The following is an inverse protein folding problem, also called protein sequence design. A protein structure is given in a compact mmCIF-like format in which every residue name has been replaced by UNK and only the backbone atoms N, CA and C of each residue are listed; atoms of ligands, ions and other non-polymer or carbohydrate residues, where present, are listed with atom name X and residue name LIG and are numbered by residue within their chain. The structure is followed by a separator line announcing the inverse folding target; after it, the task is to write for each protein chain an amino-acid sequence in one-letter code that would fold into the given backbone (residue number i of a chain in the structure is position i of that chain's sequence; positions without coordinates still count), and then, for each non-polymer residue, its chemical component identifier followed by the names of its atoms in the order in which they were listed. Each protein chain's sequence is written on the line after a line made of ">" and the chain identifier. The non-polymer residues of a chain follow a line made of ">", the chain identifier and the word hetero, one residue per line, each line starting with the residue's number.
data_IF_977865427115
#
_entry.id   IF_977865427115
#
_cell.length_a   1.000
_cell.length_b   1.000
_cell.length_c   1.000
_cell.angle_alpha   90.00
_cell.angle_beta   90.00
_cell.angle_gamma   90.00
#
_symmetry.space_group_name_H-M   'P 1'
#
loop_
_entity.id
_entity.type
_entity.pdbx_description
1 polymer ?
#
# COMPACT_ATOMS: atom_id res chain seq x y z
N UNK A 1 -24.02 25.73 -15.94
CA UNK A 1 -23.91 24.86 -14.81
C UNK A 1 -22.16 25.06 -14.68
N UNK A 2 -22.40 24.97 -13.10
CA UNK A 2 -21.33 25.65 -12.29
C UNK A 2 -19.76 24.18 -12.86
N UNK A 3 -19.13 24.92 -13.09
CA UNK A 3 -17.59 24.35 -13.50
C UNK A 3 -17.02 23.94 -12.19
N UNK A 4 -17.34 24.03 -10.90
CA UNK A 4 -17.16 23.50 -9.22
C UNK A 4 -18.42 21.58 -9.73
N UNK A 5 -19.25 22.04 -10.18
CA UNK A 5 -19.88 20.54 -10.06
C UNK A 5 -19.75 19.75 -10.64
N UNK A 6 -18.56 19.58 -12.10
CA UNK A 6 -17.73 19.08 -12.83
C UNK A 6 -16.65 18.25 -12.13
N UNK A 7 -16.24 18.75 -11.18
CA UNK A 7 -15.24 18.48 -10.32
C UNK A 7 -15.41 17.88 -9.28
N UNK A 8 -16.86 17.44 -9.18
CA UNK A 8 -17.01 16.53 -8.06
C UNK A 8 -17.23 15.11 -8.07
N UNK A 9 -17.77 14.90 -9.49
CA UNK A 9 -17.89 13.83 -10.65
C UNK A 9 -16.82 13.01 -11.03
N UNK A 10 -15.36 13.96 -10.90
CA UNK A 10 -14.15 13.28 -11.07
C UNK A 10 -14.11 12.10 -9.92
N UNK A 11 -14.18 12.46 -8.81
CA UNK A 11 -13.84 11.43 -7.67
C UNK A 11 -14.44 10.10 -7.87
N UNK A 12 -14.49 9.75 -9.30
CA UNK A 12 -14.81 8.13 -9.56
C UNK A 12 -13.77 7.38 -8.93
N UNK A 13 -14.19 6.29 -8.19
CA UNK A 13 -13.39 5.61 -8.14
C UNK A 13 -12.23 5.07 -9.01
N UNK A 14 -11.26 5.45 -8.91
CA UNK A 14 -10.08 5.33 -9.52
C UNK A 14 -9.42 4.13 -9.15
N UNK A 15 -10.04 2.93 -8.90
CA UNK A 15 -9.90 1.73 -8.50
C UNK A 15 -8.02 1.86 -9.23
N UNK A 16 -7.32 1.74 -7.98
CA UNK A 16 -5.81 1.48 -7.79
C UNK A 16 -5.09 2.48 -8.09
N UNK A 17 -4.95 4.05 -7.70
CA UNK A 17 -4.60 4.69 -7.29
C UNK A 17 -4.38 5.15 -5.43
N UNK A 18 -3.37 4.30 -5.40
CA UNK A 18 -3.16 4.96 -3.52
C UNK A 18 -2.97 5.89 -3.44
N UNK A 19 -3.88 7.05 -2.81
CA UNK A 19 -3.54 8.27 -2.63
C UNK A 19 -2.29 8.30 -1.42
N UNK A 20 -1.83 7.49 -1.17
CA UNK A 20 -0.84 7.16 0.19
C UNK A 20 0.76 8.02 -0.25
N UNK A 21 1.31 8.06 0.65
CA UNK A 21 2.51 8.53 0.39
C UNK A 21 3.31 7.60 0.68
N UNK A 22 4.22 7.25 -0.30
CA UNK A 22 5.50 6.28 -0.17
C UNK A 22 6.06 6.62 0.86
N UNK A 23 6.55 5.56 1.45
CA UNK A 23 7.23 5.25 2.49
C UNK A 23 8.56 4.93 2.29
N UNK A 24 9.96 5.04 2.34
CA UNK A 24 11.10 4.13 2.10
C UNK A 24 11.06 2.95 3.21
N UNK A 25 11.45 1.83 3.29
CA UNK A 25 11.70 0.99 4.47
C UNK A 25 12.65 -0.20 3.29
N UNK A 26 12.70 -1.24 4.36
CA UNK A 26 13.31 -2.67 3.76
C UNK A 26 12.77 -3.52 2.79
N UNK A 27 11.42 -2.94 2.08
CA UNK A 27 10.61 -3.45 1.12
C UNK A 27 11.54 -3.47 -0.12
N UNK A 28 11.46 -4.72 -1.06
CA UNK A 28 12.22 -4.93 -2.28
C UNK A 28 10.72 -4.57 -3.18
N UNK A 29 11.03 -4.01 -4.49
CA UNK A 29 10.23 -4.04 -5.40
C UNK A 29 10.13 -5.58 -5.92
N UNK A 30 8.52 -5.84 -5.92
CA UNK A 30 8.53 -7.22 -6.81
C UNK A 30 7.64 -7.15 -7.72
N UNK A 31 7.47 -7.30 -8.41
CA UNK A 31 6.53 -6.96 -9.92
C UNK A 31 5.65 -7.73 -9.88
N UNK A 32 4.24 -7.24 -10.11
CA UNK A 32 3.32 -8.00 -9.80
C UNK A 32 2.09 -8.20 -10.80
N UNK A 33 1.53 -9.20 -11.92
CA UNK A 33 0.16 -9.10 -12.70
C UNK A 33 -0.99 -9.08 -11.73
N UNK A 34 -1.33 -10.03 -10.74
CA UNK A 34 -2.56 -10.21 -9.73
C UNK A 34 -1.97 -10.19 -8.69
N UNK A 35 -2.86 -10.75 -7.68
CA UNK A 35 -3.09 -10.19 -5.89
C UNK A 35 -2.26 -11.33 -5.49
N UNK A 36 -2.31 -13.19 -6.43
CA UNK A 36 -1.63 -13.93 -5.91
C UNK A 36 -0.11 -13.89 -5.85
N UNK A 37 0.35 -13.13 -6.98
CA UNK A 37 1.80 -12.96 -7.01
C UNK A 37 2.23 -12.21 -5.93
N UNK A 38 1.57 -11.98 -4.50
CA UNK A 38 2.50 -10.99 -3.51
C UNK A 38 1.47 -12.15 -2.31
N UNK A 39 1.52 -13.05 -2.61
CA UNK A 39 1.14 -14.20 -1.26
C UNK A 39 2.42 -14.61 -0.77
N UNK A 40 3.42 -14.37 -1.10
CA UNK A 40 4.76 -15.19 -0.38
C UNK A 40 5.47 -13.73 0.29
N UNK A 41 4.65 -12.55 0.22
CA UNK A 41 5.17 -11.33 0.70
C UNK A 41 4.76 -11.10 2.04
N UNK A 42 5.44 -10.14 2.72
CA UNK A 42 5.20 -10.05 4.08
C UNK A 42 5.11 -8.17 3.73
N UNK A 43 4.77 -7.77 4.92
CA UNK A 43 4.79 -6.36 4.95
C UNK A 43 6.35 -5.95 5.58
N UNK A 44 6.99 -5.16 5.38
CA UNK A 44 8.58 -5.03 5.67
C UNK A 44 9.03 -4.90 7.07
N UNK A 45 10.11 -5.04 7.67
CA UNK A 45 10.06 -5.36 8.81
C UNK A 45 10.13 -4.22 9.33
N UNK A 46 10.72 -2.89 8.77
CA UNK A 46 10.70 -1.67 8.97
C UNK A 46 8.70 -1.29 9.75
N UNK A 47 7.69 -2.11 9.36
CA UNK A 47 6.41 -1.63 9.61
C UNK A 47 5.80 -3.05 10.10
N UNK A 48 6.78 -4.43 10.62
CA UNK A 48 5.96 -5.05 11.63
C UNK A 48 5.55 -5.10 12.94
N UNK A 49 6.60 -3.87 13.42
CA UNK A 49 5.58 -3.47 14.57
C UNK A 49 4.95 -1.77 14.58
N UNK A 50 4.18 -1.91 14.12
CA UNK A 50 3.16 0.00 14.44
C UNK A 50 3.23 0.32 15.50
N UNK A 51 3.69 1.73 15.27
CA UNK A 51 4.47 2.67 16.34
C UNK A 51 2.70 3.05 16.71
N UNK A 52 2.73 3.99 17.99
CA UNK A 52 2.04 5.02 17.90
C UNK A 52 1.12 6.01 17.25
N UNK A 53 -0.40 6.12 16.90
CA UNK A 53 -0.70 6.64 15.68
C UNK A 53 -1.06 6.00 14.15
N UNK A 54 -0.30 4.52 14.91
CA UNK A 54 -0.88 3.65 12.99
C UNK A 54 -1.45 2.63 13.34
N UNK A 55 -1.82 2.21 12.15
CA UNK A 55 -3.13 1.28 12.04
C UNK A 55 -2.69 0.57 10.53
N UNK A 56 -3.11 -0.91 10.70
CA UNK A 56 -3.26 -1.78 9.62
C UNK A 56 -4.29 -1.59 8.58
N UNK A 57 -4.15 -1.42 7.42
CA UNK A 57 -5.70 -1.35 6.96
C UNK A 57 -6.14 -2.58 6.55
N UNK A 58 -7.23 -2.87 6.38
CA UNK A 58 -7.54 -4.40 5.85
C UNK A 58 -7.13 -5.40 5.18
N UNK A 59 -6.17 -4.76 4.51
CA UNK A 59 -5.20 -5.67 3.53
C UNK A 59 -3.99 -5.60 3.81
N UNK A 60 -3.49 -7.10 3.60
CA UNK A 60 -2.22 -7.59 3.71
C UNK A 60 -1.48 -7.05 2.36
N UNK A 61 -0.18 -7.57 2.10
CA UNK A 61 0.38 -7.48 1.07
C UNK A 61 -0.46 -7.53 -0.15
N UNK A 62 -0.61 -6.64 -1.44
CA UNK A 62 -1.41 -7.08 -2.43
C UNK A 62 -1.22 -6.46 -3.99
N UNK A 63 -1.30 -6.94 -5.02
CA UNK A 63 -0.53 -6.28 -6.56
C UNK A 63 -1.21 -5.10 -6.74
N UNK A 64 -0.73 -3.83 -7.02
CA UNK A 64 -1.08 -2.54 -7.11
C UNK A 64 -1.07 -2.85 -8.70
N UNK A 65 -2.18 -2.50 -9.44
CA UNK A 65 -2.79 -2.75 -10.31
C UNK A 65 -2.27 -1.48 -11.43
N UNK A 66 -2.08 -0.40 -10.81
CA UNK A 66 -1.50 0.45 -11.74
C UNK A 66 0.27 0.41 -11.98
N UNK A 67 0.99 0.06 -10.43
CA UNK A 67 2.31 0.35 -10.06
C UNK A 67 2.92 -0.52 -10.62
N UNK A 68 1.95 -2.48 -10.70
CA UNK A 68 2.71 -3.53 -11.04
C UNK A 68 3.33 -4.03 -10.21
N UNK A 69 3.12 -3.63 -8.62
CA UNK A 69 3.97 -3.87 -7.49
C UNK A 69 3.19 -4.52 -6.38
N UNK A 70 4.16 -5.75 -5.72
CA UNK A 70 3.33 -5.66 -4.38
C UNK A 70 3.83 -4.79 -3.16
N UNK A 71 2.78 -4.18 -2.61
CA UNK A 71 2.93 -3.34 -1.79
C UNK A 71 1.84 -3.50 -0.72
N UNK A 72 1.61 -2.38 0.47
CA UNK A 72 1.28 -2.88 1.22
C UNK A 72 1.19 -1.33 2.22
N UNK A 73 -0.28 -1.31 2.42
CA UNK A 73 -0.58 0.06 3.14
C UNK A 73 -0.68 0.21 5.12
N UNK A 74 -0.80 1.22 5.38
CA UNK A 74 -0.90 1.64 6.44
C UNK A 74 -1.66 3.12 6.59
N UNK A 75 -2.52 3.41 8.24
CA UNK A 75 -2.97 4.67 8.47
C UNK A 75 -1.50 4.85 9.12
N UNK A 76 -0.83 6.22 8.67
CA UNK A 76 -0.30 7.25 10.09
C UNK A 76 -0.98 8.83 10.17
N UNK A 77 -0.90 8.69 11.66
CA UNK A 77 -1.45 10.12 12.05
C UNK A 77 -2.92 10.34 10.82
N UNK A 78 -4.00 9.77 11.03
CA UNK A 78 -4.64 9.43 9.43
C UNK A 78 -4.74 9.38 8.98
N UNK A 79 -3.50 9.59 8.20
CA UNK A 79 -3.32 9.70 6.48
C UNK A 79 -2.39 8.39 6.08
N UNK A 80 -2.80 8.37 4.93
CA UNK A 80 -2.77 7.00 4.33
C UNK A 80 -0.44 7.09 3.81
N UNK A 81 -0.31 5.83 4.50
CA UNK A 81 1.22 5.42 3.85
C UNK A 81 1.26 3.83 2.85
N UNK A 82 2.32 4.02 2.15
CA UNK A 82 2.18 2.86 1.49
C UNK A 82 3.63 2.60 0.85
N UNK A 83 4.54 1.68 1.18
CA UNK A 83 5.85 0.80 0.82
C UNK A 83 5.43 -0.06 0.14
N UNK A 84 6.82 -1.09 -0.22
CA UNK A 84 7.29 -1.98 -1.07
C UNK A 84 6.98 -3.45 -0.08
N UNK A 85 6.07 -4.48 -0.62
CA UNK A 85 6.68 -5.90 0.51
C UNK A 85 7.63 -6.20 0.30
N UNK A 86 7.90 -7.14 0.97
CA UNK A 86 9.54 -7.80 1.42
C UNK A 86 8.64 -9.19 1.08
N UNK A 87 9.71 -10.15 1.05
CA UNK A 87 9.42 -11.76 0.66
C UNK A 87 9.31 -11.96 2.17
N UNK A 88 8.54 -13.22 2.32
CA UNK A 88 8.81 -13.72 3.24
C UNK A 88 9.72 -14.89 3.60
N UNK A 89 10.34 -15.14 2.64
CA UNK A 89 11.62 -15.74 2.96
C UNK A 89 12.40 -15.07 3.83
N UNK A 90 12.89 -15.55 4.68
CA UNK A 90 14.34 -15.05 5.88
C UNK A 90 13.19 -13.95 6.43
N UNK A 91 12.23 -13.43 6.57
CA UNK A 91 11.04 -12.38 7.06
C UNK A 91 11.22 -13.09 8.39
N UNK A 92 11.20 -11.84 9.45
CA UNK A 92 11.18 -11.55 10.50
C UNK A 92 10.44 -10.69 11.37
N UNK A 93 9.96 -10.73 12.38
CA UNK A 93 9.80 -9.45 13.54
C UNK A 93 10.76 -9.43 14.15
N UNK A 94 11.41 -8.44 14.15
CA UNK A 94 12.54 -7.98 15.43
C UNK A 94 12.01 -7.24 16.52
#
# INVERSE_FOLDING_TARGET
>A
INEEKKKRDADEYEEGCTKAKYVKTDGVEKKCTDHTDCYDSREPEDWCRLKENQSWTDKGCFCDSKKHKCIIERKNNGKMEYTDCKLAEGWNCP
#
